data_IF_369450025550
#
_entry.id   IF_369450025550
#
_cell.length_a   1.000
_cell.length_b   1.000
_cell.length_c   1.000
_cell.angle_alpha   90.00
_cell.angle_beta   90.00
_cell.angle_gamma   90.00
#
_symmetry.space_group_name_H-M   'P 1'
#
loop_
_entity.id
_entity.type
_entity.pdbx_description
1 polymer ?
#
# COMPACT_ATOMS: atom_id res chain seq x y z
N UNK A 1 18.36 17.53 27.32
CA UNK A 1 17.38 17.67 27.13
C UNK A 1 17.00 16.51 26.10
N UNK A 2 16.47 15.87 26.42
CA UNK A 2 15.38 15.13 25.87
C UNK A 2 14.69 15.69 24.30
N UNK A 3 15.28 15.09 23.21
CA UNK A 3 13.80 15.36 21.97
C UNK A 3 13.75 14.17 21.54
N UNK A 4 13.60 13.40 23.14
CA UNK A 4 12.63 11.88 22.91
C UNK A 4 11.28 12.28 22.24
N UNK A 5 10.48 11.43 21.40
CA UNK A 5 9.31 12.30 21.40
C UNK A 5 8.48 9.74 21.40
N UNK A 6 7.78 9.79 21.84
CA UNK A 6 7.69 8.84 22.57
C UNK A 6 6.69 8.71 21.34
N UNK A 7 6.79 6.95 20.55
CA UNK A 7 6.08 6.12 19.89
C UNK A 7 5.53 5.02 20.14
N UNK A 8 4.48 5.66 20.03
CA UNK A 8 3.69 4.00 20.70
C UNK A 8 3.32 3.10 19.44
N UNK A 9 3.91 2.02 19.51
CA UNK A 9 4.39 0.70 18.93
C UNK A 9 2.92 0.51 18.05
N UNK A 10 1.64 0.24 18.97
CA UNK A 10 0.30 0.27 18.72
C UNK A 10 -0.72 1.26 17.46
N UNK A 11 0.24 2.47 17.43
CA UNK A 11 -0.29 3.04 16.78
C UNK A 11 0.81 2.79 15.47
N UNK A 12 1.91 2.62 15.31
CA UNK A 12 2.68 2.09 14.16
C UNK A 12 1.53 0.71 13.47
N UNK A 13 1.51 0.15 13.74
CA UNK A 13 1.04 -0.94 13.74
C UNK A 13 -0.68 -0.86 13.11
N UNK A 14 -1.25 -0.12 13.47
CA UNK A 14 -2.54 0.54 13.49
C UNK A 14 -2.64 1.27 11.74
N UNK A 15 -1.43 2.13 11.80
CA UNK A 15 -1.39 2.51 10.51
C UNK A 15 -0.57 1.34 9.41
N UNK A 16 -0.27 0.52 9.92
CA UNK A 16 0.16 -0.56 8.95
C UNK A 16 -1.02 -1.53 8.25
N UNK A 17 -1.51 -1.29 9.14
CA UNK A 17 -3.06 -2.45 9.10
C UNK A 17 -3.68 -1.22 8.13
N UNK A 18 -4.16 0.08 8.10
CA UNK A 18 -4.51 1.31 7.07
C UNK A 18 -3.72 0.83 5.79
N UNK A 19 -2.36 0.49 5.52
CA UNK A 19 -2.11 0.85 4.09
C UNK A 19 -2.24 -0.56 4.16
N UNK A 20 -1.75 -1.55 4.28
CA UNK A 20 -2.17 -3.17 3.87
C UNK A 20 -3.76 -3.20 3.32
N UNK A 21 -4.68 -2.62 4.24
CA UNK A 21 -6.28 -2.41 3.75
C UNK A 21 -6.27 -1.41 2.63
N UNK A 22 -5.46 -0.37 2.39
CA UNK A 22 -5.78 0.23 1.80
C UNK A 22 -5.26 -0.33 0.07
N UNK A 23 -4.03 -1.27 0.27
CA UNK A 23 -3.47 -1.60 -1.18
C UNK A 23 -4.09 -2.69 -1.27
N UNK A 24 -5.21 -3.57 -0.36
CA UNK A 24 -6.61 -4.83 -0.64
C UNK A 24 -7.62 -3.73 -1.35
N UNK A 25 -7.94 -2.83 -0.86
CA UNK A 25 -8.69 -2.18 -1.91
C UNK A 25 -8.59 -1.78 -2.88
N UNK A 26 -7.38 -1.10 -3.28
CA UNK A 26 -6.88 -0.58 -4.33
C UNK A 26 -6.88 -1.35 -5.43
N UNK A 27 -6.09 -3.00 -5.05
CA UNK A 27 -5.82 -3.88 -5.78
C UNK A 27 -7.25 -4.75 -6.22
N UNK A 28 -8.74 -4.92 -5.18
CA UNK A 28 -9.77 -5.16 -5.68
C UNK A 28 -10.58 -3.98 -6.59
N UNK A 29 -10.31 -2.86 -6.38
CA UNK A 29 -10.80 -1.69 -7.13
C UNK A 29 -10.09 -2.16 -8.47
N UNK A 30 -8.52 -2.82 -8.48
CA UNK A 30 -8.17 -2.46 -10.51
C UNK A 30 -8.71 -3.84 -11.07
N UNK A 31 -8.78 -4.94 -10.10
CA UNK A 31 -9.51 -5.63 -10.72
C UNK A 31 -10.75 -5.46 -11.03
N UNK A 32 -11.54 -5.31 -10.36
CA UNK A 32 -12.93 -4.87 -10.63
C UNK A 32 -13.12 -4.76 -12.21
N UNK A 33 -12.31 -3.12 -12.50
CA UNK A 33 -12.20 -2.73 -13.57
C UNK A 33 -11.88 -2.52 -14.27
N UNK A 34 -10.60 -3.50 -14.32
CA UNK A 34 -9.60 -4.48 -15.80
C UNK A 34 -10.89 -4.60 -16.82
N UNK A 35 -12.09 -5.76 -16.62
CA UNK A 35 -13.18 -5.57 -18.05
C UNK A 35 -13.37 -4.29 -18.32
N UNK A 36 -14.02 -3.98 -17.71
CA UNK A 36 -14.28 -2.32 -18.38
C UNK A 36 -13.42 -1.95 -18.84
N UNK A 37 -12.64 -1.47 -19.01
CA UNK A 37 -11.06 -0.35 -18.94
C UNK A 37 -10.37 -1.60 -20.48
N UNK A 38 -11.09 -2.74 -20.84
CA UNK A 38 -10.57 -3.20 -22.06
C UNK A 38 -11.76 -3.67 -22.95
N UNK A 39 -11.36 -2.85 -24.15
CA UNK A 39 -12.93 -2.54 -24.83
C UNK A 39 -12.78 -3.17 -25.85
N UNK A 40 -13.04 -4.18 -26.32
CA UNK A 40 -13.69 -4.83 -27.78
C UNK A 40 -14.11 -3.91 -29.02
N UNK A 41 -13.45 -3.72 -29.86
CA UNK A 41 -14.45 -2.62 -31.20
C UNK A 41 -15.60 -3.14 -32.17
N UNK A 42 -16.62 -2.01 -31.18
CA UNK A 42 -17.91 -3.15 -31.75
C UNK A 42 -18.43 -2.44 -33.36
N UNK A 43 -18.08 -3.42 -34.26
CA UNK A 43 -18.21 -3.20 -35.67
C UNK A 43 -17.24 -3.02 -36.38
N UNK A 44 -17.62 -2.07 -37.52
CA UNK A 44 -16.30 -1.74 -38.37
C UNK A 44 -16.23 -0.75 -38.53
N UNK A 45 -16.83 0.43 -37.41
CA UNK A 45 -17.01 1.36 -37.78
C UNK A 45 -14.88 2.00 -36.98
N UNK A 46 -14.62 2.82 -38.22
CA UNK A 46 -13.25 3.61 -37.68
C UNK A 46 -13.11 4.26 -36.36
N UNK A 47 -13.86 4.95 -36.13
CA UNK A 47 -14.28 5.29 -34.69
C UNK A 47 -14.49 4.93 -33.64
N UNK A 48 -14.54 3.74 -34.04
CA UNK A 48 -15.24 2.50 -32.69
C UNK A 48 -13.90 1.63 -32.75
N UNK A 49 -13.48 1.44 -33.02
CA UNK A 49 -11.68 0.82 -33.33
C UNK A 49 -10.45 1.62 -32.46
N UNK A 50 -10.93 3.74 -33.11
CA UNK A 50 -9.33 4.20 -32.26
C UNK A 50 -9.98 4.28 -31.17
N UNK A 51 -11.41 4.67 -30.45
CA UNK A 51 -11.90 4.73 -29.41
C UNK A 51 -11.59 3.40 -28.39
N UNK A 52 -11.54 2.36 -28.87
CA UNK A 52 -10.91 1.25 -28.40
C UNK A 52 -9.48 1.01 -27.75
N UNK A 53 -8.96 1.62 -28.78
CA UNK A 53 -7.26 1.21 -29.21
C UNK A 53 -6.59 2.45 -28.17
N UNK A 54 -7.13 3.37 -28.11
CA UNK A 54 -6.76 4.41 -26.86
C UNK A 54 -7.66 3.87 -25.41
N UNK A 55 -8.72 3.25 -24.88
CA UNK A 55 -8.88 3.13 -23.74
C UNK A 55 -8.35 1.96 -23.53
N UNK A 56 -7.56 0.86 -24.35
CA UNK A 56 -6.61 -0.43 -24.33
C UNK A 56 -5.92 0.01 -23.91
N UNK A 57 -5.36 1.05 -24.45
CA UNK A 57 -3.78 1.67 -24.47
C UNK A 57 -3.51 2.78 -22.58
N UNK A 58 -5.18 2.73 -22.53
CA UNK A 58 -5.35 3.75 -20.85
C UNK A 58 -5.23 2.91 -20.24
N UNK A 59 -5.84 1.76 -20.21
CA UNK A 59 -5.95 0.19 -19.48
C UNK A 59 -4.23 -0.20 -19.42
N UNK A 60 -3.81 -0.40 -19.97
CA UNK A 60 -2.55 -0.84 -20.32
C UNK A 60 -1.03 -0.15 -19.18
N UNK A 61 -1.63 1.49 -19.19
CA UNK A 61 -0.66 2.17 -18.42
C UNK A 61 -1.04 1.83 -16.85
N UNK A 62 -2.26 2.31 -16.41
CA UNK A 62 -2.80 2.56 -15.63
C UNK A 62 -2.81 0.87 -14.46
N UNK A 63 -2.47 -0.17 -15.05
CA UNK A 63 -2.28 -1.47 -14.65
C UNK A 63 -1.27 -1.53 -13.72
N UNK A 64 -0.11 -1.46 -14.07
CA UNK A 64 1.32 -1.29 -13.81
C UNK A 64 1.71 -0.28 -13.04
N UNK A 65 0.72 0.91 -12.74
CA UNK A 65 1.21 1.96 -11.75
C UNK A 65 0.05 1.78 -10.75
N UNK A 66 -0.83 1.12 -10.82
CA UNK A 66 -1.74 0.63 -9.73
C UNK A 66 -0.92 -0.50 -8.42
N UNK A 67 0.01 -1.29 -9.66
CA UNK A 67 0.75 -2.24 -8.94
C UNK A 67 1.84 -1.75 -8.33
N UNK A 68 2.22 -0.74 -8.68
CA UNK A 68 3.46 0.01 -8.30
C UNK A 68 2.95 0.57 -6.81
N UNK A 69 1.91 1.50 -6.78
CA UNK A 69 1.33 2.19 -6.26
C UNK A 69 0.92 0.93 -4.78
N UNK A 70 0.14 -0.36 -5.08
CA UNK A 70 0.11 -1.42 -3.64
C UNK A 70 1.14 -1.76 -3.56
N UNK A 71 2.87 -2.13 -4.46
CA UNK A 71 3.76 -2.60 -3.72
C UNK A 71 4.77 -1.45 -2.94
N UNK A 72 4.29 0.12 -3.45
CA UNK A 72 4.62 0.92 -1.90
C UNK A 72 4.05 0.87 -0.80
N UNK A 73 2.70 0.94 -1.05
CA UNK A 73 1.36 0.73 0.18
C UNK A 73 2.22 -0.24 0.55
N UNK A 74 2.62 -1.54 0.50
CA UNK A 74 2.59 -2.99 1.23
C UNK A 74 4.05 -2.69 1.59
N UNK A 75 4.86 -2.52 1.20
CA UNK A 75 6.16 -1.72 1.63
C UNK A 75 6.36 -0.47 2.80
N UNK A 76 5.65 -0.24 2.49
CA UNK A 76 5.13 1.08 3.88
C UNK A 76 4.78 0.25 5.29
N UNK A 77 3.67 -0.71 4.92
CA UNK A 77 2.95 -1.45 6.23
C UNK A 77 4.52 -2.26 6.17
N UNK A 78 5.20 -2.77 5.90
CA UNK A 78 6.00 -3.30 6.74
C UNK A 78 7.29 -2.79 7.43
N UNK A 79 7.69 -1.19 6.68
CA UNK A 79 8.56 -0.74 7.71
C UNK A 79 7.34 -0.13 8.62
N UNK A 80 6.41 -0.09 8.50
CA UNK A 80 6.19 0.51 10.04
C UNK A 80 6.01 -0.47 10.98
N UNK A 81 5.70 -1.97 10.52
CA UNK A 81 5.77 -3.02 11.38
C UNK A 81 7.00 -3.28 12.44
N UNK A 82 8.40 -3.32 11.25
CA UNK A 82 9.40 -3.13 11.63
C UNK A 82 9.98 -2.15 12.57
N UNK A 83 9.53 -0.74 11.94
CA UNK A 83 9.70 0.10 13.32
C UNK A 83 8.59 -0.18 14.91
N UNK A 84 7.64 -0.53 14.33
CA UNK A 84 7.01 -0.97 15.81
C UNK A 84 7.78 -1.55 16.71
N UNK A 85 7.95 -3.35 15.76
CA UNK A 85 9.03 -4.19 16.57
C UNK A 85 9.94 -3.58 17.70
N UNK A 86 10.96 -2.77 16.73
CA UNK A 86 12.15 -1.71 17.11
C UNK A 86 11.81 -1.20 18.21
N UNK A 87 10.73 -0.22 18.34
CA UNK A 87 10.08 0.17 19.89
C UNK A 87 9.67 -0.38 20.94
N UNK A 88 9.22 -1.79 20.66
CA UNK A 88 8.96 -3.06 21.48
C UNK A 88 10.35 -3.18 22.25
N UNK A 89 10.85 -4.02 21.17
CA UNK A 89 12.03 -4.11 22.25
C UNK A 89 13.28 -3.43 22.85
N UNK A 90 12.93 -1.74 22.21
CA UNK A 90 13.84 -0.95 23.17
C UNK A 90 12.90 -0.60 24.29
N UNK A 91 11.65 -0.86 24.34
CA UNK A 91 10.98 -0.86 25.49
C UNK A 91 11.12 -2.11 26.28
N UNK A 92 10.89 -3.24 25.75
CA UNK A 92 11.65 -4.51 26.69
C UNK A 92 13.07 -4.06 27.11
N UNK A 93 13.95 -3.83 26.65
CA UNK A 93 15.30 -3.88 26.96
C UNK A 93 15.26 -2.59 27.92
N UNK A 94 14.61 -1.65 28.18
CA UNK A 94 14.90 -0.41 29.07
C UNK A 94 14.34 -0.88 29.95
N UNK A 95 12.74 -1.70 29.91
CA UNK A 95 12.10 -2.10 31.07
C UNK A 95 13.19 -3.00 32.19
N UNK A 96 13.57 -3.80 31.38
CA UNK A 96 14.48 -5.29 31.95
C UNK A 96 15.84 -4.50 32.55
N UNK A 97 16.66 -3.75 32.26
CA UNK A 97 17.72 -2.60 32.58
C UNK A 97 17.26 -2.29 33.60
N UNK A 98 15.92 -1.27 34.07
CA UNK A 98 15.87 -0.73 34.97
C UNK A 98 14.92 -1.34 35.98
N UNK A 99 14.65 -2.79 36.05
CA UNK A 99 14.02 -3.87 36.75
C UNK A 99 15.57 -4.48 37.23
N UNK A 100 16.97 -4.54 36.88
CA UNK A 100 17.68 -4.64 37.03
C UNK A 100 19.16 -4.49 37.60
N UNK A 101 18.89 -3.36 37.46
CA UNK A 101 19.93 -1.54 37.77
C UNK A 101 19.88 -1.45 39.16
N UNK A 102 18.28 -1.72 39.64
CA UNK A 102 17.97 -1.19 40.71
C UNK A 102 18.92 -1.95 41.84
#
# INVERSE_FOLDING_TARGET
MSDHVFVDPDVLLAAAAECEALAARLQATVAAAAPALHVAPSGSEEVSVLAAGYFNRLADSVGPAAGQGIGELTAAAAMLRAQAAAYRDEDHALGASLATGM
#
